data_IF_604549650496
#
_entry.id   IF_604549650496
#
_cell.length_a   1.000
_cell.length_b   1.000
_cell.length_c   1.000
_cell.angle_alpha   90.00
_cell.angle_beta   90.00
_cell.angle_gamma   90.00
#
_symmetry.space_group_name_H-M   'P 1'
#
loop_
_entity.id
_entity.type
_entity.pdbx_description
1 polymer ?
#
# COMPACT_ATOMS: atom_id res chain seq x y z
N UNK A 1 1.79 4.26 7.25
CA UNK A 1 0.21 4.38 7.11
C UNK A 1 0.53 6.33 7.52
N UNK A 2 -0.11 7.18 6.18
CA UNK A 2 -0.16 8.70 6.43
C UNK A 2 -1.63 8.51 7.27
N UNK A 3 -2.34 8.21 7.29
CA UNK A 3 -3.95 8.17 7.61
C UNK A 3 -4.29 7.94 9.20
N UNK A 4 -3.86 7.43 9.94
CA UNK A 4 -3.65 6.68 11.19
C UNK A 4 -3.28 8.22 12.27
N UNK A 5 -2.35 9.36 11.95
CA UNK A 5 -2.58 10.36 13.15
C UNK A 5 -3.70 11.18 13.05
N UNK A 6 -4.40 11.28 14.23
CA UNK A 6 -5.09 11.76 15.08
C UNK A 6 -4.75 13.09 15.11
N UNK A 7 -5.16 13.91 13.93
CA UNK A 7 -4.89 15.73 14.07
C UNK A 7 -6.16 16.38 14.98
N UNK A 8 -5.05 16.87 16.06
CA UNK A 8 -6.65 17.95 16.81
C UNK A 8 -7.57 19.19 15.68
N UNK A 9 -8.15 19.06 15.27
CA UNK A 9 -9.32 19.67 14.22
C UNK A 9 -10.02 20.58 15.57
N UNK A 10 -9.99 21.81 14.92
CA UNK A 10 -9.86 22.76 13.58
C UNK A 10 -8.53 23.02 13.53
N UNK A 11 -7.87 23.12 12.54
CA UNK A 11 -6.23 23.37 12.33
C UNK A 11 -6.65 24.90 11.40
N UNK A 12 -5.68 25.45 11.37
CA UNK A 12 -5.64 27.02 10.72
C UNK A 12 -4.54 26.38 9.12
N UNK A 13 -5.32 26.97 8.24
CA UNK A 13 -4.97 26.88 7.11
C UNK A 13 -3.92 28.22 6.62
N UNK A 14 -2.37 28.65 6.30
CA UNK A 14 -2.38 29.33 5.60
C UNK A 14 -1.43 29.22 3.99
N UNK A 15 -1.66 29.15 3.23
CA UNK A 15 -1.43 29.32 1.91
C UNK A 15 -0.34 30.20 1.42
N UNK A 16 1.24 30.53 1.32
CA UNK A 16 2.15 31.46 0.64
C UNK A 16 2.08 31.33 -0.97
N UNK A 17 2.20 32.75 -1.04
CA UNK A 17 2.52 32.80 -2.49
C UNK A 17 3.95 32.85 -3.14
N UNK A 18 4.29 31.87 -2.64
CA UNK A 18 6.26 31.44 -2.91
C UNK A 18 5.76 30.52 -4.01
N UNK A 19 7.32 30.29 -5.08
CA UNK A 19 7.14 29.03 -6.23
C UNK A 19 6.40 27.70 -5.73
N UNK A 20 6.64 27.00 -4.71
CA UNK A 20 6.18 26.46 -3.75
C UNK A 20 5.27 25.85 -3.81
N UNK A 21 4.23 27.08 -3.16
CA UNK A 21 2.78 27.26 -3.23
C UNK A 21 2.59 26.39 -1.59
N UNK A 22 3.22 26.84 -0.80
CA UNK A 22 3.66 26.45 0.36
C UNK A 22 1.89 26.67 1.39
N UNK A 23 2.24 24.97 1.60
CA UNK A 23 0.79 25.46 2.73
C UNK A 23 1.25 24.91 4.47
N UNK A 24 1.13 25.67 4.91
CA UNK A 24 1.33 25.53 6.33
C UNK A 24 -0.19 25.47 7.25
N UNK A 25 -0.20 24.44 7.90
CA UNK A 25 -1.16 24.11 9.08
C UNK A 25 -0.74 24.47 10.88
N UNK A 26 -1.86 25.11 10.82
CA UNK A 26 -1.26 25.47 12.59
C UNK A 26 -1.97 25.08 13.61
N UNK A 27 -1.92 24.92 14.70
CA UNK A 27 -2.73 24.33 16.02
C UNK A 27 -3.52 25.76 16.08
N UNK A 28 -4.70 26.23 16.03
CA UNK A 28 -5.16 27.64 16.92
C UNK A 28 -4.76 27.72 18.66
N UNK A 29 -4.92 26.28 19.45
CA UNK A 29 -4.94 26.23 20.67
C UNK A 29 -3.29 26.33 20.93
N UNK A 30 -2.61 25.91 20.49
CA UNK A 30 -0.90 25.94 20.86
C UNK A 30 -0.03 26.91 20.16
N UNK A 31 -0.61 27.31 18.83
CA UNK A 31 -0.44 28.04 18.10
C UNK A 31 1.09 27.07 17.00
N UNK A 32 1.49 25.72 17.33
CA UNK A 32 2.55 25.27 16.41
C UNK A 32 1.91 24.67 15.08
N UNK A 33 3.04 24.60 14.02
CA UNK A 33 3.00 24.30 12.89
C UNK A 33 2.92 22.33 13.29
N UNK A 34 1.44 22.36 13.09
CA UNK A 34 1.22 20.99 12.58
C UNK A 34 1.78 20.06 11.03
N UNK A 35 1.62 20.91 10.53
CA UNK A 35 2.21 20.33 9.25
C UNK A 35 2.82 22.10 8.24
N UNK A 36 3.76 21.59 7.25
CA UNK A 36 4.22 22.47 6.36
C UNK A 36 3.89 21.49 5.24
N UNK A 37 3.78 21.93 3.56
CA UNK A 37 4.10 20.98 2.82
C UNK A 37 4.29 22.16 0.94
N UNK A 38 5.07 21.47 0.85
CA UNK A 38 5.08 22.51 -0.68
C UNK A 38 4.44 21.71 -1.43
N UNK A 39 4.75 21.95 -3.29
CA UNK A 39 3.76 21.30 -3.90
C UNK A 39 4.52 19.88 -4.92
N UNK A 40 6.42 19.88 -4.19
CA UNK A 40 6.73 18.97 -4.57
C UNK A 40 6.76 17.91 -3.58
N UNK A 41 6.68 18.33 -2.14
CA UNK A 41 6.29 17.38 -0.76
C UNK A 41 4.74 16.66 -1.25
N UNK A 42 3.85 17.38 -2.23
CA UNK A 42 2.41 17.16 -2.07
C UNK A 42 2.49 16.14 -3.15
N UNK A 43 3.15 16.46 -4.57
CA UNK A 43 3.09 15.52 -5.55
C UNK A 43 3.54 14.08 -4.90
N UNK A 44 5.06 14.25 -3.74
CA UNK A 44 5.73 12.95 -3.73
C UNK A 44 4.83 12.15 -2.85
N UNK A 45 4.07 12.83 -1.89
CA UNK A 45 2.77 11.90 -1.31
C UNK A 45 1.88 11.50 -2.02
N UNK A 46 1.05 11.95 -2.76
CA UNK A 46 0.48 11.46 -3.65
C UNK A 46 0.96 10.45 -4.84
N UNK A 47 2.30 10.49 -4.58
CA UNK A 47 2.83 9.33 -5.94
C UNK A 47 2.89 8.37 -5.01
N UNK A 48 3.65 8.69 -3.37
CA UNK A 48 4.20 7.40 -2.71
C UNK A 48 2.55 6.37 -2.58
N UNK A 49 1.33 7.25 -1.72
CA UNK A 49 0.26 6.65 -1.53
C UNK A 49 -0.03 6.44 -3.10
N UNK A 50 -0.14 6.43 -4.18
CA UNK A 50 -0.65 5.36 -5.49
C UNK A 50 -0.13 4.29 -5.44
N UNK A 51 1.62 4.31 -5.52
CA UNK A 51 2.16 3.61 -5.65
C UNK A 51 2.30 2.43 -4.54
N UNK A 52 2.04 2.69 -3.28
CA UNK A 52 2.53 1.74 -2.48
C UNK A 52 0.93 1.32 -1.74
N UNK A 53 0.00 2.29 -2.12
CA UNK A 53 -1.45 1.63 -1.14
C UNK A 53 -2.38 2.10 -2.48
N UNK A 54 -1.97 2.43 -3.74
CA UNK A 54 -2.84 1.91 -4.60
C UNK A 54 -4.32 3.03 -4.38
N UNK A 55 -4.09 4.22 -3.42
CA UNK A 55 -5.04 5.48 -3.26
C UNK A 55 -5.80 6.21 -3.94
N UNK A 56 -6.06 5.52 -5.24
CA UNK A 56 -6.71 6.32 -6.32
C UNK A 56 -7.78 7.36 -5.63
N UNK A 57 -8.19 8.18 -5.89
CA UNK A 57 -9.24 9.32 -5.80
C UNK A 57 -10.39 8.42 -6.42
N UNK A 58 -10.55 7.94 -7.27
CA UNK A 58 -11.97 7.03 -7.66
C UNK A 58 -12.56 5.94 -6.59
N UNK A 59 -11.27 5.21 -6.34
CA UNK A 59 -11.47 4.22 -5.44
C UNK A 59 -11.28 4.29 -3.93
N UNK A 60 -10.90 5.29 -3.76
CA UNK A 60 -11.55 6.25 -2.31
C UNK A 60 -12.73 6.70 -2.18
N UNK A 61 -13.09 6.76 -3.18
CA UNK A 61 -14.81 7.37 -3.12
C UNK A 61 -16.13 6.37 -3.20
N UNK A 62 -15.55 5.07 -4.21
CA UNK A 62 -16.11 3.51 -3.73
C UNK A 62 -15.24 2.54 -3.38
N UNK A 63 -15.44 1.92 -2.61
CA UNK A 63 -14.72 0.93 -1.71
C UNK A 63 -14.63 -0.45 -2.94
N UNK A 64 -15.33 -0.92 -3.11
CA UNK A 64 -16.04 -1.88 -4.06
C UNK A 64 -14.55 -2.45 -5.02
N UNK A 65 -14.21 -1.40 -5.91
CA UNK A 65 -13.17 -1.54 -6.99
C UNK A 65 -11.51 -2.26 -6.16
N UNK A 66 -11.30 -1.60 -5.31
CA UNK A 66 -10.36 -2.11 -4.13
C UNK A 66 -10.38 -3.36 -3.63
N UNK A 67 -12.15 -3.88 -3.40
CA UNK A 67 -11.71 -4.71 -2.38
C UNK A 67 -12.01 -6.20 -3.30
N UNK A 68 -12.48 -6.07 -4.60
CA UNK A 68 -12.82 -6.98 -6.09
C UNK A 68 -11.10 -7.18 -6.40
N UNK A 69 -10.39 -6.16 -6.84
CA UNK A 69 -9.00 -5.99 -7.13
C UNK A 69 -8.23 -7.25 -5.43
N UNK A 70 -8.37 -6.45 -4.65
CA UNK A 70 -7.68 -7.43 -3.57
C UNK A 70 -8.04 -9.02 -3.36
N UNK A 71 -9.40 -9.41 -3.42
CA UNK A 71 -10.17 -10.35 -3.41
C UNK A 71 -9.44 -11.25 -4.61
N UNK A 72 -9.25 -10.79 -5.93
CA UNK A 72 -8.64 -11.33 -7.01
C UNK A 72 -7.28 -11.34 -7.04
N UNK A 73 -6.49 -10.51 -6.78
CA UNK A 73 -5.10 -11.08 -6.64
C UNK A 73 -4.86 -11.77 -5.73
N UNK A 74 -5.71 -12.28 -4.27
CA UNK A 74 -5.46 -13.06 -2.81
C UNK A 74 -5.95 -14.64 -3.82
N UNK A 75 -7.19 -14.70 -4.26
CA UNK A 75 -7.70 -15.71 -4.72
C UNK A 75 -6.24 -16.39 -5.95
N UNK A 76 -5.66 -15.43 -6.94
CA UNK A 76 -4.64 -15.62 -7.98
C UNK A 76 -3.12 -16.39 -7.23
N UNK A 77 -2.75 -15.60 -5.90
CA UNK A 77 -2.00 -16.16 -4.99
C UNK A 77 -2.03 -17.64 -4.61
N UNK A 78 -2.91 -17.77 -4.36
CA UNK A 78 -3.66 -19.14 -3.41
C UNK A 78 -3.62 -20.22 -4.92
N UNK A 79 -4.12 -19.77 -5.89
CA UNK A 79 -4.02 -20.79 -6.90
C UNK A 79 -2.60 -20.83 -7.41
N UNK A 80 -1.24 -20.04 -7.25
CA UNK A 80 0.01 -20.48 -7.84
C UNK A 80 0.74 -20.87 -6.56
N UNK A 81 -0.06 -20.48 -5.20
CA UNK A 81 0.37 -21.36 -3.88
C UNK A 81 0.23 -22.76 -4.05
N UNK A 82 -0.94 -23.15 -4.58
CA UNK A 82 -1.12 -24.53 -4.87
C UNK A 82 -0.63 -25.13 -5.87
N UNK A 83 -0.37 -24.65 -6.87
CA UNK A 83 0.17 -25.08 -8.31
C UNK A 83 1.67 -25.45 -8.04
N UNK A 84 2.14 -24.77 -7.16
CA UNK A 84 3.84 -24.91 -6.61
C UNK A 84 3.62 -26.23 -5.47
N UNK A 85 2.64 -26.49 -4.74
CA UNK A 85 2.74 -27.30 -4.21
C UNK A 85 2.54 -28.65 -4.36
N UNK A 86 1.66 -28.69 -5.48
CA UNK A 86 1.48 -29.69 -6.47
C UNK A 86 2.51 -30.55 -7.12
N UNK A 87 3.32 -29.48 -7.34
CA UNK A 87 4.17 -29.76 -8.75
C UNK A 87 5.42 -29.89 -7.64
N UNK A 88 6.18 -29.58 -6.30
CA UNK A 88 6.64 -29.73 -5.49
C UNK A 88 6.16 -31.03 -5.02
N UNK A 89 5.16 -31.98 -4.38
CA UNK A 89 4.82 -32.87 -3.99
C UNK A 89 5.20 -33.91 -4.97
N UNK A 90 4.61 -33.84 -6.13
CA UNK A 90 4.64 -34.97 -7.08
C UNK A 90 6.46 -35.08 -7.34
N UNK A 91 6.80 -33.98 -7.44
CA UNK A 91 8.54 -34.04 -7.53
C UNK A 91 9.30 -34.79 -6.29
N UNK A 92 8.45 -34.63 -5.29
CA UNK A 92 9.15 -35.13 -3.64
C UNK A 92 8.98 -36.54 -3.60
N UNK A 93 7.86 -37.06 -4.11
CA UNK A 93 7.65 -38.34 -4.00
C UNK A 93 7.99 -39.33 -5.48
N UNK A 94 8.27 -38.73 -6.74
CA UNK A 94 9.40 -39.20 -7.33
C UNK A 94 10.53 -39.84 -7.10
N UNK A 95 10.84 -38.16 -6.39
CA UNK A 95 12.38 -38.42 -6.18
C UNK A 95 12.88 -39.64 -4.76
N UNK A 96 11.61 -39.85 -4.26
CA UNK A 96 11.76 -40.93 -2.96
C UNK A 96 11.02 -42.10 -3.47
N UNK A 97 10.73 -42.27 -4.56
CA UNK A 97 10.26 -43.15 -5.51
C UNK A 97 12.14 -44.11 -6.05
N UNK A 98 12.99 -42.80 -6.48
CA UNK A 98 14.26 -43.00 -7.33
C UNK A 98 14.76 -43.92 -6.19
N UNK A 99 14.89 -43.49 -5.44
CA UNK A 99 16.28 -43.45 -4.17
C UNK A 99 15.93 -44.94 -3.72
N UNK A 100 14.65 -45.42 -3.73
CA UNK A 100 14.69 -46.70 -2.89
C UNK A 100 15.09 -47.70 -4.36
N UNK A 101 15.48 -47.82 -5.40
CA UNK A 101 16.39 -48.87 -5.93
C UNK A 101 17.66 -49.09 -5.52
N UNK A 102 18.03 -49.85 -4.84
CA UNK A 102 19.06 -50.07 -4.59
C UNK A 102 20.14 -50.41 -5.96
N UNK A 103 21.26 -49.67 -5.88
CA UNK A 103 22.25 -49.98 -6.88
C UNK A 103 22.81 -51.66 -7.08
N UNK A 104 22.91 -52.42 -7.79
CA UNK A 104 22.57 -53.33 -8.65
C UNK A 104 24.00 -53.59 -8.75
#
# INVERSE_FOLDING_TARGET
>A
MYGADARDLPVLRMQFEDPGQTIVYISPGAGDVVLSLDRAQRTGRWLFNLLHSWDLPWMLQHAWPRDVALVGLSLGAIALALTGIVLGWRRLVLSLKHRRRPAR
#
